data_IF_855768304649
#
_entry.id   IF_855768304649
#
_cell.length_a   1.000
_cell.length_b   1.000
_cell.length_c   1.000
_cell.angle_alpha   90.00
_cell.angle_beta   90.00
_cell.angle_gamma   90.00
#
_symmetry.space_group_name_H-M   'P 1'
#
loop_
_entity.id
_entity.type
_entity.pdbx_description
1 polymer ?
#
# COMPACT_ATOMS: atom_id res chain seq x y z
N UNK A 1 -15.66 -7.77 1.53
CA UNK A 1 -14.39 -7.86 2.62
C UNK A 1 -13.25 -7.38 2.20
N UNK A 2 -12.98 -6.26 2.65
CA UNK A 2 -11.94 -5.06 2.31
C UNK A 2 -10.70 -5.53 3.24
N UNK A 3 -9.61 -6.00 2.23
CA UNK A 3 -8.21 -6.98 3.16
C UNK A 3 -7.64 -6.03 3.68
N UNK A 4 -7.94 -4.83 4.55
CA UNK A 4 -7.03 -3.94 5.22
C UNK A 4 -6.76 -2.99 4.33
N UNK A 5 -6.49 -2.66 2.94
CA UNK A 5 -5.93 -1.94 1.91
C UNK A 5 -6.90 -1.12 1.10
N UNK A 6 -6.58 -0.03 1.04
CA UNK A 6 -7.87 0.96 0.57
C UNK A 6 -6.69 1.88 -1.06
N UNK A 7 -7.24 1.44 -2.07
CA UNK A 7 -6.91 1.98 -3.33
C UNK A 7 -7.64 3.27 -3.41
N UNK A 8 -7.10 4.50 -3.43
CA UNK A 8 -7.93 5.65 -3.85
C UNK A 8 -7.19 6.29 -5.00
N UNK A 9 -7.83 5.89 -6.13
CA UNK A 9 -7.35 6.49 -7.54
C UNK A 9 -7.00 7.76 -7.96
N UNK A 10 -7.92 8.60 -7.15
CA UNK A 10 -8.15 10.04 -7.51
C UNK A 10 -7.29 10.66 -7.08
N UNK A 11 -6.34 10.47 -5.70
CA UNK A 11 -5.24 10.89 -5.44
C UNK A 11 -3.66 10.03 -5.43
N UNK A 12 -3.97 8.90 -6.26
CA UNK A 12 -3.00 7.89 -6.32
C UNK A 12 -2.50 7.09 -5.01
N UNK A 13 -3.01 7.04 -3.97
CA UNK A 13 -2.74 6.92 -3.17
C UNK A 13 -2.87 5.04 -2.73
N UNK A 14 -2.58 4.50 -1.65
CA UNK A 14 -3.13 3.61 -1.15
C UNK A 14 -2.92 3.12 0.65
N UNK A 15 -4.33 3.53 1.04
CA UNK A 15 -4.19 3.20 2.17
C UNK A 15 -4.11 1.70 2.92
N UNK A 16 -3.01 1.72 4.10
CA UNK A 16 -3.04 0.65 4.78
C UNK A 16 -4.38 0.69 6.35
N UNK A 17 -5.53 0.58 6.25
CA UNK A 17 -6.63 0.78 7.06
C UNK A 17 -6.08 0.08 8.90
N UNK A 18 -5.61 -0.95 8.36
CA UNK A 18 -5.05 -1.29 9.89
C UNK A 18 -4.04 -0.42 10.60
N UNK A 19 -3.49 0.10 9.65
CA UNK A 19 -1.83 0.54 10.36
C UNK A 19 -2.42 2.28 10.09
N UNK A 20 -3.28 2.65 9.51
CA UNK A 20 -3.85 4.15 9.57
C UNK A 20 -2.70 4.74 8.53
N UNK A 21 -1.70 4.73 7.85
CA UNK A 21 -0.77 5.15 7.06
C UNK A 21 -1.07 4.77 5.68
N UNK A 22 -0.54 6.03 4.79
CA UNK A 22 -0.51 5.89 2.95
C UNK A 22 0.71 5.16 3.20
N UNK A 23 1.01 3.97 2.47
CA UNK A 23 1.93 3.27 1.83
C UNK A 23 2.85 4.14 0.77
N UNK A 24 3.86 4.02 0.98
CA UNK A 24 4.86 5.05 -0.57
C UNK A 24 4.89 3.82 -1.25
N UNK A 25 5.49 4.13 -2.66
CA UNK A 25 5.49 3.38 -3.57
C UNK A 25 6.54 2.61 -3.53
N UNK A 26 6.86 1.50 -3.91
CA UNK A 26 7.99 0.27 -4.11
C UNK A 26 8.15 -0.91 -3.31
N UNK A 27 8.48 -1.90 -4.70
CA UNK A 27 8.67 -3.09 -3.75
C UNK A 27 8.68 -3.26 -2.79
N UNK A 28 9.99 -2.51 -2.50
CA UNK A 28 10.75 -3.47 -1.02
C UNK A 28 10.07 -2.59 0.11
N UNK A 29 9.50 -1.28 0.33
CA UNK A 29 8.64 -0.61 1.56
C UNK A 29 7.14 -1.24 1.65
N UNK A 30 6.73 -1.95 0.40
CA UNK A 30 5.29 -3.02 0.59
C UNK A 30 6.15 -4.30 1.28
N UNK A 31 6.40 -5.15 0.79
CA UNK A 31 7.74 -6.27 1.12
C UNK A 31 7.71 -5.99 2.87
N UNK A 32 8.67 -5.10 3.10
CA UNK A 32 9.22 -4.93 4.26
C UNK A 32 7.97 -4.74 5.89
N UNK A 33 6.51 -3.33 4.49
CA UNK A 33 5.35 -3.35 5.94
C UNK A 33 4.44 -4.70 6.23
N UNK A 34 4.34 -5.42 4.96
CA UNK A 34 3.30 -6.60 5.07
C UNK A 34 4.39 -7.59 6.05
N UNK A 35 5.77 -7.82 5.77
CA UNK A 35 5.87 -8.68 7.31
C UNK A 35 6.30 -8.47 8.38
N UNK A 36 6.14 -7.24 8.89
CA UNK A 36 5.96 -6.59 9.86
C UNK A 36 4.31 -6.60 11.08
N UNK A 37 4.28 -6.81 12.46
CA UNK A 37 3.20 -6.25 12.82
C UNK A 37 2.81 -4.74 12.25
N UNK A 38 0.93 -5.01 11.89
CA UNK A 38 0.54 -6.13 12.81
C UNK A 38 -0.05 -7.59 11.58
N UNK A 39 0.80 -7.33 10.31
CA UNK A 39 0.64 -8.04 9.13
C UNK A 39 1.15 -9.56 9.42
N UNK A 40 2.09 -9.43 9.17
CA UNK A 40 3.00 -10.72 9.59
C UNK A 40 3.18 -11.24 8.26
N UNK A 41 2.67 -10.90 7.17
CA UNK A 41 2.46 -12.06 5.93
C UNK A 41 3.66 -12.64 5.68
N UNK A 42 3.89 -13.53 4.96
CA UNK A 42 4.47 -14.42 4.06
C UNK A 42 4.32 -15.10 2.95
N UNK A 43 4.81 -15.67 2.17
CA UNK A 43 4.30 -16.57 0.98
C UNK A 43 3.61 -16.57 -0.17
N UNK A 44 2.53 -16.85 -0.57
CA UNK A 44 1.79 -16.90 -1.03
C UNK A 44 0.64 -15.42 -0.96
N UNK A 45 0.47 -15.20 -0.22
CA UNK A 45 -0.48 -13.85 0.36
C UNK A 45 0.27 -12.69 0.17
N UNK A 46 1.34 -12.92 1.12
CA UNK A 46 2.48 -11.57 0.46
C UNK A 46 2.80 -11.48 -0.84
N UNK A 47 3.11 -12.30 -1.93
CA UNK A 47 3.79 -11.69 -3.14
C UNK A 47 2.15 -11.53 -4.08
N UNK A 48 0.99 -11.87 -3.88
CA UNK A 48 -0.22 -11.64 -4.41
C UNK A 48 -0.63 -9.95 -4.02
N UNK A 49 0.04 -10.10 -2.85
CA UNK A 49 -0.81 -8.41 -2.40
C UNK A 49 0.55 -7.17 -3.05
N UNK A 50 1.73 -7.93 -2.90
CA UNK A 50 2.77 -7.05 -3.63
C UNK A 50 2.09 -6.83 -5.28
N UNK A 51 2.13 -7.80 -5.92
CA UNK A 51 1.84 -8.19 -7.53
C UNK A 51 1.01 -7.25 -7.45
N UNK A 52 -0.52 -7.10 -7.02
CA UNK A 52 -1.34 -6.38 -6.64
C UNK A 52 -1.19 -4.62 -6.39
N UNK A 53 -0.41 -4.47 -5.51
CA UNK A 53 -0.27 -3.01 -5.28
C UNK A 53 0.64 -2.69 -6.52
N UNK A 54 1.43 -3.22 -6.92
CA UNK A 54 2.17 -2.89 -8.00
C UNK A 54 1.60 -2.50 -9.31
N UNK A 55 0.29 -2.89 -9.55
CA UNK A 55 -0.63 -2.42 -10.42
C UNK A 55 -1.28 -1.21 -10.22
N UNK A 56 -0.86 -0.41 -9.03
CA UNK A 56 -1.27 0.98 -8.75
C UNK A 56 -0.32 1.83 -9.71
N UNK A 57 -1.19 3.10 -10.72
CA UNK A 57 -0.35 4.17 -10.62
C UNK A 57 0.20 4.96 -9.44
N UNK A 58 0.82 4.46 -8.44
CA UNK A 58 0.68 5.88 -7.12
C UNK A 58 1.78 6.32 -6.79
N UNK A 59 1.71 8.03 -6.38
CA UNK A 59 2.51 8.98 -6.46
C UNK A 59 3.25 8.78 -5.19
N UNK A 60 4.24 9.77 -4.85
CA UNK A 60 5.63 9.50 -3.73
C UNK A 60 5.08 11.02 -3.17
N UNK A 61 4.89 10.71 -1.99
CA UNK A 61 4.61 12.22 -1.46
C UNK A 61 4.30 13.80 -1.50
N UNK A 62 5.59 13.47 -2.37
CA UNK A 62 5.99 14.88 -2.93
C UNK A 62 5.46 15.38 -4.31
N UNK A 63 4.45 14.29 -4.46
CA UNK A 63 3.76 14.84 -5.92
C UNK A 63 2.43 14.48 -5.51
N UNK A 64 1.75 14.36 -4.60
CA UNK A 64 0.28 13.90 -3.69
C UNK A 64 -0.09 16.16 -4.13
N UNK A 65 -0.55 16.13 -4.81
CA UNK A 65 -1.00 17.40 -5.45
C UNK A 65 -2.18 17.55 -3.63
N UNK A 66 -2.23 18.50 -2.46
CA UNK A 66 -3.46 19.10 -1.76
C UNK A 66 -3.83 19.85 -2.44
N UNK A 67 -5.54 19.60 -2.42
CA UNK A 67 -6.15 20.57 -2.59
C UNK A 67 -6.25 21.78 -1.86
N UNK A 68 -5.77 23.04 -2.51
CA UNK A 68 -6.29 24.29 -2.19
C UNK A 68 -7.34 24.80 -1.76
#
# INVERSE_FOLDING_TARGET
MSDGFLYKPEWQVLLCTQCGFYLRPGRSVWLRHLRQKPHCLRGAPLKALVELFATYSLLVPEQVAVPT
#
